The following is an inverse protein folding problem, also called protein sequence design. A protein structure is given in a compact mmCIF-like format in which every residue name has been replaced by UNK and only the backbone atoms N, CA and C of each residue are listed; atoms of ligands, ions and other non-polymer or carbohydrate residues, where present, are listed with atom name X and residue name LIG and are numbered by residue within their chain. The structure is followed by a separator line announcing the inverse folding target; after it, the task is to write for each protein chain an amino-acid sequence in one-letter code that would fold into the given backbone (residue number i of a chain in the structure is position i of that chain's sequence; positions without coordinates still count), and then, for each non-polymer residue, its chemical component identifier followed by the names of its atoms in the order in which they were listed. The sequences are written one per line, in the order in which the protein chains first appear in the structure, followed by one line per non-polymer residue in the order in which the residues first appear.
data_IF_298079279174
#
_entry.id   IF_298079279174
#
_cell.length_a   1.000
_cell.length_b   1.000
_cell.length_c   1.000
_cell.angle_alpha   90.00
_cell.angle_beta   90.00
_cell.angle_gamma   90.00
#
_symmetry.space_group_name_H-M   'P 1'
#
loop_
_entity.id
_entity.type
_entity.pdbx_description
1 polymer ?
2 non-polymer ?
3 non-polymer ?
4 water ?
#
# COMPACT_ATOMS: atom_id res chain seq x y z
N UNK A 52 -29.74 -24.40 -1.46
CA UNK A 52 -29.20 -25.59 -0.80
C UNK A 52 -27.89 -25.30 -0.07
N UNK A 53 -27.99 -24.84 1.20
CA UNK A 53 -26.85 -24.31 1.97
C UNK A 53 -26.45 -25.25 3.11
N UNK A 54 -25.14 -25.29 3.40
CA UNK A 54 -24.53 -26.20 4.37
C UNK A 54 -23.98 -25.42 5.57
N UNK A 55 -23.55 -26.16 6.62
CA UNK A 55 -23.14 -25.63 7.92
C UNK A 55 -21.65 -25.28 7.90
N UNK A 56 -21.35 -23.99 8.10
CA UNK A 56 -20.02 -23.43 7.97
C UNK A 56 -19.11 -23.89 9.12
N UNK A 57 -19.72 -24.23 10.26
CA UNK A 57 -19.01 -24.55 11.49
C UNK A 57 -18.56 -26.02 11.51
N UNK A 58 -19.09 -26.83 10.59
CA UNK A 58 -18.70 -28.23 10.48
C UNK A 58 -17.81 -28.40 9.25
N UNK A 59 -16.97 -29.47 9.19
CA UNK A 59 -16.09 -29.71 8.03
C UNK A 59 -16.80 -29.74 6.67
N UNK A 60 -16.00 -29.85 5.60
CA UNK A 60 -16.50 -29.97 4.24
C UNK A 60 -16.02 -31.26 3.60
N UNK A 61 -16.96 -32.01 3.01
CA UNK A 61 -16.65 -33.22 2.26
C UNK A 61 -16.03 -32.84 0.92
N UNK A 62 -14.70 -33.00 0.84
CA UNK A 62 -13.91 -32.62 -0.33
C UNK A 62 -13.14 -33.84 -0.85
N UNK A 63 -12.51 -33.67 -2.02
CA UNK A 63 -11.87 -34.75 -2.75
C UNK A 63 -10.39 -34.82 -2.41
N UNK A 64 -9.90 -36.01 -2.09
CA UNK A 64 -8.48 -36.25 -1.88
C UNK A 64 -7.83 -36.56 -3.22
N UNK A 65 -6.81 -35.77 -3.67
CA UNK A 65 -6.07 -36.08 -4.90
C UNK A 65 -5.27 -37.38 -4.85
N UNK A 66 -5.02 -37.93 -3.66
CA UNK A 66 -4.23 -39.14 -3.52
C UNK A 66 -5.16 -40.38 -3.48
N UNK A 67 -6.23 -40.34 -2.68
CA UNK A 67 -7.15 -41.46 -2.53
C UNK A 67 -8.27 -41.40 -3.58
N UNK A 68 -8.46 -40.22 -4.17
CA UNK A 68 -9.46 -39.96 -5.21
C UNK A 68 -10.87 -40.23 -4.66
N UNK A 69 -11.05 -39.98 -3.35
CA UNK A 69 -12.30 -40.23 -2.66
C UNK A 69 -12.61 -39.08 -1.72
N UNK A 70 -13.89 -38.94 -1.35
CA UNK A 70 -14.36 -37.88 -0.46
C UNK A 70 -13.82 -38.10 0.95
N UNK A 71 -13.18 -37.06 1.49
CA UNK A 71 -12.64 -36.99 2.85
C UNK A 71 -13.15 -35.71 3.49
N UNK A 72 -13.38 -35.75 4.81
CA UNK A 72 -13.81 -34.54 5.52
C UNK A 72 -12.58 -33.70 5.88
N UNK A 73 -12.74 -32.37 5.76
CA UNK A 73 -11.68 -31.40 6.04
C UNK A 73 -12.31 -30.07 6.43
N UNK A 74 -11.63 -29.32 7.32
CA UNK A 74 -12.12 -28.01 7.73
C UNK A 74 -11.56 -26.96 6.77
N UNK A 75 -12.46 -26.32 6.02
CA UNK A 75 -12.08 -25.46 4.89
C UNK A 75 -12.62 -24.05 5.08
N UNK A 76 -13.56 -23.87 6.03
CA UNK A 76 -14.28 -22.62 6.22
C UNK A 76 -14.07 -22.13 7.64
N UNK A 77 -13.76 -20.84 7.78
CA UNK A 77 -13.71 -20.17 9.08
C UNK A 77 -14.54 -18.89 9.00
N UNK A 78 -15.79 -18.97 9.48
CA UNK A 78 -16.76 -17.89 9.38
C UNK A 78 -17.00 -17.27 10.76
N UNK A 79 -17.52 -16.04 10.79
CA UNK A 79 -17.89 -15.36 12.03
C UNK A 79 -16.68 -15.09 12.93
N UNK A 80 -16.80 -15.48 14.20
CA UNK A 80 -15.80 -15.19 15.23
C UNK A 80 -14.94 -16.43 15.54
N UNK A 81 -15.21 -17.55 14.86
CA UNK A 81 -14.33 -18.72 14.96
C UNK A 81 -12.89 -18.29 14.70
N UNK A 82 -11.97 -18.86 15.47
CA UNK A 82 -10.54 -18.83 15.17
C UNK A 82 -9.87 -19.96 15.94
N UNK A 83 -8.79 -20.52 15.38
CA UNK A 83 -8.03 -21.57 16.04
C UNK A 83 -7.13 -21.01 17.14
N UNK A 84 -6.40 -19.92 16.84
CA UNK A 84 -5.44 -19.29 17.75
C UNK A 84 -5.84 -17.85 18.04
N UNK A 85 -5.37 -17.35 19.19
CA UNK A 85 -5.34 -15.94 19.51
C UNK A 85 -4.07 -15.64 20.30
N UNK A 86 -3.31 -14.63 19.84
CA UNK A 86 -2.13 -14.17 20.56
C UNK A 86 -2.27 -12.67 20.83
N UNK A 87 -1.75 -12.20 21.96
CA UNK A 87 -1.84 -10.80 22.32
C UNK A 87 -0.67 -10.43 23.23
N UNK A 88 0.00 -9.32 22.86
CA UNK A 88 1.04 -8.70 23.68
C UNK A 88 0.72 -7.21 23.82
N UNK A 89 1.71 -6.41 24.24
CA UNK A 89 1.47 -5.01 24.58
C UNK A 89 1.19 -4.18 23.33
N UNK A 90 1.45 -4.76 22.14
CA UNK A 90 1.38 -3.99 20.91
C UNK A 90 0.57 -4.68 19.81
N UNK A 91 0.41 -6.02 19.90
CA UNK A 91 -0.09 -6.88 18.83
C UNK A 91 -1.37 -7.58 19.30
N UNK A 92 -2.25 -7.93 18.35
CA UNK A 92 -3.22 -9.02 18.51
C UNK A 92 -3.15 -9.87 17.24
N UNK A 93 -3.08 -11.20 17.38
CA UNK A 93 -3.04 -12.08 16.21
C UNK A 93 -4.20 -13.07 16.29
N UNK A 94 -4.97 -13.19 15.20
CA UNK A 94 -5.94 -14.26 15.01
C UNK A 94 -5.47 -15.17 13.87
N UNK A 95 -5.34 -16.48 14.16
CA UNK A 95 -5.16 -17.47 13.10
C UNK A 95 -6.52 -18.12 12.85
N UNK A 96 -7.01 -17.99 11.61
CA UNK A 96 -8.34 -18.42 11.25
C UNK A 96 -8.28 -19.70 10.41
N UNK A 97 -7.28 -19.78 9.52
CA UNK A 97 -6.95 -21.00 8.79
C UNK A 97 -5.58 -21.50 9.22
N UNK A 98 -5.48 -22.81 9.42
CA UNK A 98 -4.26 -23.47 9.87
C UNK A 98 -4.28 -24.90 9.33
N UNK A 99 -3.21 -25.23 8.59
CA UNK A 99 -2.88 -26.58 8.11
C UNK A 99 -1.37 -26.76 8.23
N UNK A 100 -0.82 -27.84 7.65
CA UNK A 100 0.60 -28.13 7.74
C UNK A 100 1.41 -27.47 6.61
N UNK A 101 0.70 -26.89 5.63
CA UNK A 101 1.30 -26.15 4.53
C UNK A 101 1.35 -24.66 4.85
N UNK A 102 0.24 -24.13 5.38
CA UNK A 102 0.05 -22.70 5.51
C UNK A 102 -0.83 -22.36 6.72
N UNK A 103 -0.86 -21.06 7.05
CA UNK A 103 -1.89 -20.48 7.90
C UNK A 103 -2.27 -19.09 7.39
N UNK A 104 -3.42 -18.59 7.85
CA UNK A 104 -3.98 -17.34 7.39
C UNK A 104 -4.76 -16.69 8.52
N UNK A 105 -4.71 -15.35 8.61
CA UNK A 105 -5.48 -14.61 9.59
C UNK A 105 -5.17 -13.11 9.56
N UNK A 106 -5.42 -12.46 10.71
CA UNK A 106 -5.30 -11.02 10.87
C UNK A 106 -4.25 -10.67 11.93
N UNK A 107 -3.37 -9.73 11.60
CA UNK A 107 -2.44 -9.12 12.54
C UNK A 107 -2.94 -7.72 12.88
N UNK A 108 -3.15 -7.46 14.17
CA UNK A 108 -3.64 -6.15 14.58
C UNK A 108 -2.53 -5.44 15.34
N UNK A 109 -2.07 -4.31 14.81
CA UNK A 109 -1.19 -3.43 15.55
C UNK A 109 -2.06 -2.50 16.40
N UNK A 110 -1.75 -2.45 17.70
CA UNK A 110 -2.47 -1.62 18.66
C UNK A 110 -2.00 -0.16 18.45
N UNK A 111 -2.80 0.87 18.81
CA UNK A 111 -2.43 2.26 18.54
C UNK A 111 -0.98 2.62 18.87
N UNK A 112 -0.27 3.05 17.82
CA UNK A 112 1.06 3.67 17.87
C UNK A 112 2.13 2.69 18.32
N UNK A 113 1.83 1.38 18.27
CA UNK A 113 2.74 0.39 18.82
C UNK A 113 3.65 -0.14 17.72
N UNK A 114 4.80 -0.69 18.14
CA UNK A 114 5.78 -1.35 17.29
C UNK A 114 5.69 -2.85 17.55
N UNK A 115 5.72 -3.66 16.48
CA UNK A 115 5.63 -5.11 16.62
C UNK A 115 6.87 -5.63 17.36
N UNK A 116 8.04 -5.18 16.92
CA UNK A 116 9.30 -5.77 17.36
C UNK A 116 9.92 -6.64 16.26
N UNK A 117 11.23 -6.48 16.05
CA UNK A 117 11.95 -7.30 15.11
C UNK A 117 11.73 -8.76 15.48
N UNK A 118 11.37 -9.55 14.47
CA UNK A 118 11.27 -10.99 14.60
C UNK A 118 11.89 -11.60 13.35
N UNK A 119 12.61 -12.70 13.55
CA UNK A 119 13.22 -13.43 12.44
C UNK A 119 12.20 -14.50 12.02
N UNK A 120 11.97 -14.64 10.71
CA UNK A 120 11.25 -15.80 10.20
C UNK A 120 12.30 -16.79 9.70
N UNK A 121 12.05 -18.09 9.89
CA UNK A 121 13.13 -19.06 9.79
C UNK A 121 13.22 -19.67 8.39
N UNK A 122 12.33 -20.62 8.10
CA UNK A 122 12.25 -21.23 6.79
C UNK A 122 10.90 -20.88 6.15
N UNK A 123 10.09 -20.14 6.93
CA UNK A 123 8.77 -19.67 6.55
C UNK A 123 8.88 -18.40 5.71
N UNK A 124 7.86 -18.20 4.86
CA UNK A 124 7.60 -16.95 4.17
C UNK A 124 6.24 -16.45 4.65
N UNK A 125 6.14 -15.15 4.94
CA UNK A 125 4.87 -14.58 5.37
C UNK A 125 4.46 -13.48 4.39
N UNK A 126 3.28 -13.64 3.80
CA UNK A 126 2.69 -12.61 2.96
C UNK A 126 1.74 -11.77 3.81
N UNK A 127 1.77 -10.45 3.58
CA UNK A 127 0.88 -9.51 4.24
C UNK A 127 0.09 -8.68 3.24
N UNK A 128 -1.15 -8.36 3.61
CA UNK A 128 -1.96 -7.37 2.93
C UNK A 128 -2.54 -6.40 3.97
N UNK A 129 -2.36 -5.09 3.72
CA UNK A 129 -2.86 -4.08 4.65
C UNK A 129 -4.33 -3.81 4.36
N UNK A 130 -5.21 -4.29 5.24
CA UNK A 130 -6.65 -4.03 5.13
C UNK A 130 -6.96 -2.57 5.44
N UNK A 131 -6.55 -2.09 6.63
CA UNK A 131 -6.84 -0.72 7.02
C UNK A 131 -5.75 -0.24 7.98
N UNK A 132 -4.91 0.70 7.52
CA UNK A 132 -3.91 1.25 8.42
C UNK A 132 -2.79 2.00 7.70
N UNK A 133 -1.88 2.60 8.48
CA UNK A 133 -0.67 3.21 7.95
C UNK A 133 0.49 2.76 8.84
N UNK A 134 1.55 2.23 8.23
CA UNK A 134 2.58 1.51 8.96
C UNK A 134 3.96 1.81 8.38
N UNK A 135 5.01 1.59 9.19
CA UNK A 135 6.35 1.44 8.65
C UNK A 135 6.72 -0.03 8.79
N UNK A 136 7.06 -0.67 7.66
CA UNK A 136 7.52 -2.05 7.62
C UNK A 136 9.02 -2.05 7.38
N UNK A 137 9.76 -2.84 8.16
CA UNK A 137 11.19 -3.04 7.92
C UNK A 137 11.42 -4.46 7.45
N UNK A 138 12.09 -4.62 6.30
CA UNK A 138 12.55 -5.91 5.81
C UNK A 138 14.07 -5.87 5.86
N UNK A 139 14.66 -6.84 6.55
CA UNK A 139 16.09 -6.89 6.75
C UNK A 139 16.55 -5.53 7.31
N UNK A 140 17.13 -4.67 6.46
CA UNK A 140 17.69 -3.40 6.92
C UNK A 140 16.95 -2.20 6.33
N UNK A 141 15.92 -2.44 5.52
CA UNK A 141 15.25 -1.35 4.80
C UNK A 141 13.84 -1.14 5.34
N UNK A 142 13.44 0.13 5.47
CA UNK A 142 12.13 0.51 6.01
C UNK A 142 11.29 1.26 4.96
N UNK A 143 9.98 0.98 4.97
CA UNK A 143 9.07 1.47 3.95
C UNK A 143 7.78 1.98 4.58
N UNK A 144 7.22 3.05 4.02
CA UNK A 144 5.85 3.43 4.34
C UNK A 144 4.89 2.54 3.53
N UNK A 145 3.85 2.01 4.20
CA UNK A 145 2.77 1.27 3.53
C UNK A 145 1.42 1.66 4.13
N UNK A 146 0.34 1.51 3.33
CA UNK A 146 -1.00 1.91 3.72
C UNK A 146 -2.04 0.93 3.17
N UNK A 147 -3.32 1.16 3.47
CA UNK A 147 -4.40 0.28 3.02
C UNK A 147 -4.23 -0.03 1.53
N UNK A 148 -4.18 -1.34 1.24
CA UNK A 148 -4.20 -1.84 -0.11
C UNK A 148 -2.82 -2.26 -0.58
N UNK A 149 -1.82 -2.14 0.30
CA UNK A 149 -0.43 -2.46 -0.04
C UNK A 149 -0.13 -3.90 0.36
N UNK A 150 0.79 -4.52 -0.39
CA UNK A 150 1.18 -5.90 -0.17
C UNK A 150 2.68 -5.94 0.11
N UNK A 151 3.11 -6.93 0.90
CA UNK A 151 4.52 -7.26 1.06
C UNK A 151 4.67 -8.68 1.59
N UNK A 152 5.82 -9.31 1.29
CA UNK A 152 6.17 -10.59 1.89
C UNK A 152 7.58 -10.53 2.48
N UNK A 153 7.76 -11.33 3.54
CA UNK A 153 9.02 -11.51 4.24
C UNK A 153 9.62 -12.84 3.78
N UNK A 154 10.71 -12.82 2.98
CA UNK A 154 11.30 -14.05 2.44
C UNK A 154 12.00 -14.87 3.52
N UNK A 155 11.99 -16.21 3.37
CA UNK A 155 12.64 -17.06 4.36
C UNK A 155 14.07 -16.59 4.60
N UNK A 156 14.46 -16.56 5.88
CA UNK A 156 15.82 -16.24 6.32
C UNK A 156 16.05 -14.74 6.49
N UNK A 157 15.01 -14.02 6.95
CA UNK A 157 15.09 -12.56 7.07
C UNK A 157 14.31 -12.11 8.29
N UNK A 158 14.69 -10.93 8.81
CA UNK A 158 13.98 -10.28 9.89
C UNK A 158 13.00 -9.21 9.36
N UNK A 159 11.93 -8.96 10.12
CA UNK A 159 11.03 -7.88 9.79
C UNK A 159 10.46 -7.25 11.06
N UNK A 160 10.03 -5.98 10.88
CA UNK A 160 9.36 -5.20 11.91
C UNK A 160 8.20 -4.44 11.26
N UNK A 161 7.20 -4.08 12.08
CA UNK A 161 6.08 -3.26 11.65
C UNK A 161 5.71 -2.30 12.78
N UNK A 162 5.56 -1.01 12.46
CA UNK A 162 5.23 0.02 13.43
C UNK A 162 3.98 0.78 12.99
N UNK A 163 2.99 0.87 13.88
CA UNK A 163 1.71 1.50 13.62
C UNK A 163 1.84 3.02 13.79
N UNK A 164 1.49 3.77 12.74
CA UNK A 164 1.60 5.23 12.74
C UNK A 164 0.29 5.88 13.15
N UNK A 165 -0.78 5.08 13.29
CA UNK A 165 -2.09 5.62 13.63
C UNK A 165 -2.37 5.46 15.11
N UNK A 166 -3.20 6.38 15.61
CA UNK A 166 -3.75 6.31 16.95
C UNK A 166 -5.08 5.56 16.91
N UNK A 167 -5.14 4.54 16.04
CA UNK A 167 -6.21 3.55 15.97
C UNK A 167 -5.55 2.23 15.58
N UNK A 168 -6.32 1.13 15.56
CA UNK A 168 -5.74 -0.15 15.18
C UNK A 168 -5.42 -0.13 13.68
N UNK A 169 -4.26 -0.69 13.30
CA UNK A 169 -3.94 -0.99 11.91
C UNK A 169 -4.04 -2.50 11.71
N UNK A 170 -4.75 -2.94 10.65
CA UNK A 170 -5.17 -4.34 10.48
C UNK A 170 -4.54 -4.90 9.21
N UNK A 171 -3.86 -6.06 9.32
CA UNK A 171 -3.24 -6.71 8.18
C UNK A 171 -3.77 -8.12 8.06
N UNK A 172 -3.97 -8.59 6.82
CA UNK A 172 -4.14 -10.00 6.58
C UNK A 172 -2.75 -10.62 6.39
N UNK A 173 -2.55 -11.83 6.95
CA UNK A 173 -1.30 -12.56 6.77
C UNK A 173 -1.56 -14.00 6.33
N UNK A 174 -0.59 -14.55 5.60
CA UNK A 174 -0.54 -15.93 5.15
C UNK A 174 0.89 -16.42 5.38
N UNK A 175 1.03 -17.38 6.31
CA UNK A 175 2.28 -18.10 6.56
C UNK A 175 2.38 -19.26 5.58
N UNK A 176 3.50 -19.35 4.85
CA UNK A 176 3.84 -20.56 4.11
C UNK A 176 4.89 -21.34 4.89
N UNK A 177 4.45 -22.43 5.54
CA UNK A 177 5.33 -23.27 6.35
C UNK A 177 6.25 -24.05 5.42
N UNK A 178 7.48 -24.33 5.89
CA UNK A 178 8.44 -25.05 5.07
C UNK A 178 8.40 -26.54 5.42
N UNK B 50 13.01 8.33 14.40
CA UNK B 50 14.03 8.37 13.31
C UNK B 50 14.12 6.97 12.67
N UNK B 51 13.91 6.92 11.34
CA UNK B 51 14.22 5.83 10.43
C UNK B 51 14.17 6.41 9.02
N UNK B 52 15.28 6.55 8.26
CA UNK B 52 15.19 6.77 6.81
C UNK B 52 14.32 5.72 6.12
N UNK B 53 13.52 6.15 5.14
CA UNK B 53 12.69 5.23 4.35
C UNK B 53 13.29 5.05 2.95
N UNK B 54 12.90 3.95 2.30
CA UNK B 54 13.34 3.61 0.94
C UNK B 54 12.19 3.80 -0.05
N UNK B 55 12.54 3.63 -1.34
CA UNK B 55 11.65 3.71 -2.51
C UNK B 55 10.98 2.36 -2.74
N UNK B 56 9.65 2.33 -2.55
CA UNK B 56 8.88 1.09 -2.51
C UNK B 56 8.72 0.50 -3.91
N UNK B 57 9.06 1.31 -4.92
CA UNK B 57 8.98 0.89 -6.31
C UNK B 57 10.28 0.24 -6.76
N UNK B 58 11.32 0.26 -5.93
CA UNK B 58 12.56 -0.41 -6.29
C UNK B 58 12.74 -1.67 -5.43
N UNK B 59 13.63 -2.61 -5.80
CA UNK B 59 13.78 -3.87 -5.07
C UNK B 59 14.40 -3.61 -3.70
N UNK B 60 14.21 -4.57 -2.78
CA UNK B 60 14.77 -4.53 -1.44
C UNK B 60 16.00 -5.43 -1.37
N UNK B 61 17.03 -4.99 -0.63
CA UNK B 61 18.18 -5.83 -0.37
C UNK B 61 17.85 -6.78 0.79
N UNK B 62 17.73 -8.09 0.49
CA UNK B 62 17.38 -9.10 1.49
C UNK B 62 18.40 -10.24 1.46
N UNK B 63 18.36 -11.07 2.51
CA UNK B 63 19.33 -12.14 2.72
C UNK B 63 18.83 -13.42 2.04
N UNK B 64 19.71 -14.05 1.25
CA UNK B 64 19.46 -15.38 0.71
C UNK B 64 19.97 -16.41 1.71
N UNK B 65 19.09 -17.25 2.31
CA UNK B 65 19.54 -18.26 3.28
C UNK B 65 20.61 -19.20 2.72
N UNK B 66 20.60 -19.40 1.39
CA UNK B 66 21.46 -20.40 0.75
C UNK B 66 22.90 -19.88 0.65
N UNK B 67 23.07 -18.64 0.19
CA UNK B 67 24.38 -18.04 0.00
C UNK B 67 24.87 -17.40 1.30
N UNK B 68 23.91 -17.07 2.17
CA UNK B 68 24.10 -16.14 3.27
C UNK B 68 24.75 -14.85 2.76
N UNK B 69 24.19 -14.32 1.66
CA UNK B 69 24.58 -13.04 1.08
C UNK B 69 23.32 -12.26 0.66
N UNK B 70 23.47 -10.94 0.57
CA UNK B 70 22.34 -10.08 0.26
C UNK B 70 22.07 -10.09 -1.24
N UNK B 71 20.78 -10.20 -1.59
CA UNK B 71 20.27 -10.21 -2.95
C UNK B 71 19.16 -9.15 -3.05
N UNK B 72 18.95 -8.63 -4.25
CA UNK B 72 17.83 -7.73 -4.50
C UNK B 72 16.61 -8.57 -4.84
N UNK B 73 15.45 -8.20 -4.30
CA UNK B 73 14.20 -8.94 -4.47
C UNK B 73 13.02 -7.98 -4.31
N UNK B 74 11.96 -8.19 -5.11
CA UNK B 74 10.76 -7.36 -5.01
C UNK B 74 9.83 -7.95 -3.96
N UNK B 75 9.74 -7.29 -2.79
CA UNK B 75 9.00 -7.82 -1.66
C UNK B 75 7.88 -6.86 -1.28
N UNK B 76 7.91 -5.66 -1.87
CA UNK B 76 6.88 -4.65 -1.66
C UNK B 76 6.07 -4.54 -2.95
N UNK B 77 4.75 -4.45 -2.81
CA UNK B 77 3.87 -4.00 -3.89
C UNK B 77 2.94 -2.90 -3.39
N UNK B 78 3.26 -1.67 -3.79
CA UNK B 78 2.75 -0.43 -3.23
C UNK B 78 1.84 0.24 -4.26
N UNK B 79 0.77 0.90 -3.80
CA UNK B 79 -0.12 1.65 -4.65
C UNK B 79 -0.90 0.78 -5.63
N UNK B 80 -0.79 1.10 -6.92
CA UNK B 80 -1.53 0.43 -7.98
C UNK B 80 -0.58 -0.36 -8.87
N UNK B 81 0.58 -0.76 -8.33
CA UNK B 81 1.40 -1.76 -9.00
C UNK B 81 0.65 -3.09 -8.97
N UNK B 82 0.81 -3.87 -10.05
CA UNK B 82 0.39 -5.25 -10.08
C UNK B 82 1.27 -6.00 -11.08
N UNK B 83 1.45 -7.30 -10.86
CA UNK B 83 2.17 -8.17 -11.77
C UNK B 83 1.28 -8.47 -12.98
N UNK B 84 -0.01 -8.74 -12.70
CA UNK B 84 -0.98 -9.26 -13.66
C UNK B 84 -2.35 -8.68 -13.42
N UNK B 85 -3.14 -8.64 -14.51
CA UNK B 85 -4.54 -8.30 -14.47
C UNK B 85 -5.32 -9.17 -15.46
N UNK B 86 -6.45 -9.72 -14.97
CA UNK B 86 -7.38 -10.49 -15.76
C UNK B 86 -8.81 -10.01 -15.50
N UNK B 87 -9.61 -9.89 -16.58
CA UNK B 87 -11.00 -9.46 -16.46
C UNK B 87 -11.85 -10.22 -17.48
N UNK B 88 -13.00 -10.72 -17.02
CA UNK B 88 -14.00 -11.32 -17.87
C UNK B 88 -15.36 -10.67 -17.59
N UNK B 89 -16.44 -11.33 -18.03
CA UNK B 89 -17.81 -10.89 -17.80
C UNK B 89 -18.11 -10.70 -16.32
N UNK B 90 -17.45 -11.49 -15.45
CA UNK B 90 -17.89 -11.67 -14.06
C UNK B 90 -16.88 -11.16 -13.04
N UNK B 91 -15.58 -11.26 -13.35
CA UNK B 91 -14.55 -11.03 -12.34
C UNK B 91 -13.47 -10.06 -12.82
N UNK B 92 -12.70 -9.52 -11.87
CA UNK B 92 -11.39 -8.96 -12.11
C UNK B 92 -10.40 -9.62 -11.15
N UNK B 93 -9.17 -9.83 -11.62
CA UNK B 93 -8.14 -10.47 -10.80
C UNK B 93 -6.86 -9.62 -10.89
N UNK B 94 -6.40 -9.16 -9.72
CA UNK B 94 -5.11 -8.49 -9.61
C UNK B 94 -4.14 -9.42 -8.87
N UNK B 95 -3.00 -9.72 -9.51
CA UNK B 95 -1.91 -10.41 -8.83
C UNK B 95 -0.87 -9.36 -8.44
N UNK B 96 -0.77 -9.07 -7.14
CA UNK B 96 0.11 -8.04 -6.62
C UNK B 96 1.47 -8.62 -6.18
N UNK B 97 1.46 -9.81 -5.57
CA UNK B 97 2.68 -10.54 -5.28
C UNK B 97 2.70 -11.80 -6.12
N UNK B 98 3.85 -12.10 -6.74
CA UNK B 98 3.98 -13.26 -7.61
C UNK B 98 5.42 -13.77 -7.57
N UNK B 99 5.60 -14.98 -7.03
CA UNK B 99 6.88 -15.67 -6.98
C UNK B 99 6.70 -17.08 -7.55
N UNK B 100 7.76 -17.87 -7.58
CA UNK B 100 7.65 -19.24 -8.06
C UNK B 100 6.91 -20.12 -7.03
N UNK B 101 6.90 -19.66 -5.76
CA UNK B 101 6.30 -20.40 -4.66
C UNK B 101 4.84 -20.03 -4.46
N UNK B 102 4.51 -18.73 -4.57
CA UNK B 102 3.16 -18.28 -4.28
C UNK B 102 2.79 -17.05 -5.11
N UNK B 103 1.52 -16.65 -4.98
CA UNK B 103 1.02 -15.38 -5.48
C UNK B 103 -0.14 -14.90 -4.62
N UNK B 104 -0.36 -13.58 -4.59
CA UNK B 104 -1.41 -12.98 -3.78
C UNK B 104 -2.01 -11.77 -4.49
N UNK B 105 -3.30 -11.54 -4.24
CA UNK B 105 -3.96 -10.35 -4.77
C UNK B 105 -5.44 -10.28 -4.38
N UNK B 106 -6.21 -9.51 -5.18
CA UNK B 106 -7.64 -9.33 -4.98
C UNK B 106 -8.42 -9.97 -6.13
N UNK B 107 -9.51 -10.63 -5.76
CA UNK B 107 -10.51 -11.12 -6.69
C UNK B 107 -11.78 -10.30 -6.47
N UNK B 108 -12.28 -9.70 -7.55
CA UNK B 108 -13.43 -8.82 -7.51
C UNK B 108 -14.56 -9.48 -8.28
N UNK B 109 -15.68 -9.73 -7.59
CA UNK B 109 -16.89 -10.21 -8.24
C UNK B 109 -17.76 -9.02 -8.60
N UNK B 110 -18.06 -8.89 -9.91
CA UNK B 110 -18.87 -7.81 -10.46
C UNK B 110 -20.31 -7.98 -9.97
N UNK B 111 -21.13 -6.90 -9.92
CA UNK B 111 -22.49 -6.97 -9.37
C UNK B 111 -23.35 -8.15 -9.85
N UNK B 112 -23.69 -9.03 -8.90
CA UNK B 112 -24.65 -10.11 -9.05
C UNK B 112 -24.13 -11.21 -9.98
N UNK B 113 -22.82 -11.33 -10.11
CA UNK B 113 -22.24 -12.28 -11.07
C UNK B 113 -21.66 -13.49 -10.34
N UNK B 114 -21.59 -14.62 -11.07
CA UNK B 114 -21.06 -15.88 -10.60
C UNK B 114 -19.67 -16.05 -11.21
N UNK B 115 -18.67 -16.38 -10.38
CA UNK B 115 -17.30 -16.51 -10.88
C UNK B 115 -17.27 -17.59 -11.96
N UNK B 116 -17.97 -18.70 -11.70
CA UNK B 116 -17.95 -19.85 -12.59
C UNK B 116 -17.03 -20.94 -12.04
N UNK B 117 -17.61 -22.13 -11.82
CA UNK B 117 -16.91 -23.28 -11.30
C UNK B 117 -15.55 -23.40 -11.98
N UNK B 118 -14.50 -23.58 -11.18
CA UNK B 118 -13.17 -23.81 -11.70
C UNK B 118 -12.51 -24.92 -10.87
N UNK B 119 -11.68 -25.72 -11.54
CA UNK B 119 -10.93 -26.78 -10.87
C UNK B 119 -9.51 -26.27 -10.66
N UNK B 120 -9.01 -26.45 -9.43
CA UNK B 120 -7.61 -26.16 -9.14
C UNK B 120 -6.84 -27.48 -9.15
N UNK B 121 -5.58 -27.42 -9.56
CA UNK B 121 -4.86 -28.61 -9.98
C UNK B 121 -4.02 -29.15 -8.82
N UNK B 122 -2.78 -28.70 -8.70
CA UNK B 122 -1.89 -29.16 -7.65
C UNK B 122 -1.64 -28.03 -6.64
N UNK B 123 -2.19 -26.84 -6.96
CA UNK B 123 -2.10 -25.63 -6.15
C UNK B 123 -3.23 -25.61 -5.12
N UNK B 124 -3.07 -24.78 -4.07
CA UNK B 124 -4.08 -24.56 -3.04
C UNK B 124 -4.33 -23.06 -2.95
N UNK B 125 -5.61 -22.65 -2.89
CA UNK B 125 -5.94 -21.24 -2.88
C UNK B 125 -6.68 -20.90 -1.59
N UNK B 126 -6.17 -19.90 -0.87
CA UNK B 126 -6.76 -19.40 0.37
C UNK B 126 -7.42 -18.06 0.10
N UNK B 127 -8.62 -17.87 0.67
CA UNK B 127 -9.40 -16.66 0.44
C UNK B 127 -9.74 -16.00 1.78
N UNK B 128 -9.85 -14.66 1.74
CA UNK B 128 -10.44 -13.89 2.81
C UNK B 128 -11.41 -12.88 2.19
N UNK B 129 -12.62 -12.80 2.76
CA UNK B 129 -13.64 -11.88 2.25
C UNK B 129 -13.45 -10.52 2.90
N UNK B 130 -12.99 -9.53 2.11
CA UNK B 130 -12.76 -8.18 2.60
C UNK B 130 -14.10 -7.45 2.71
N UNK B 131 -14.87 -7.45 1.61
CA UNK B 131 -16.17 -6.80 1.58
C UNK B 131 -17.07 -7.54 0.59
N UNK B 132 -18.22 -8.00 1.06
CA UNK B 132 -19.22 -8.58 0.17
C UNK B 132 -20.11 -9.61 0.87
N UNK B 133 -21.11 -10.09 0.12
CA UNK B 133 -21.97 -11.19 0.55
C UNK B 133 -22.04 -12.20 -0.59
N UNK B 134 -21.55 -13.42 -0.33
CA UNK B 134 -21.29 -14.37 -1.39
C UNK B 134 -21.80 -15.75 -0.99
N UNK B 135 -21.92 -16.63 -1.98
CA UNK B 135 -22.16 -18.06 -1.75
C UNK B 135 -21.01 -18.83 -2.39
N UNK B 136 -20.27 -19.57 -1.56
CA UNK B 136 -19.10 -20.33 -1.99
C UNK B 136 -19.47 -21.81 -2.08
N UNK B 137 -19.07 -22.45 -3.18
CA UNK B 137 -19.23 -23.88 -3.37
C UNK B 137 -17.85 -24.52 -3.49
N UNK B 138 -17.57 -25.49 -2.60
CA UNK B 138 -16.41 -26.36 -2.77
C UNK B 138 -16.92 -27.77 -3.06
N UNK B 139 -16.34 -28.40 -4.09
CA UNK B 139 -16.81 -29.69 -4.57
C UNK B 139 -18.32 -29.59 -4.86
N UNK B 140 -19.15 -30.11 -3.94
CA UNK B 140 -20.59 -30.20 -4.17
C UNK B 140 -21.41 -29.53 -3.05
N UNK B 141 -20.73 -29.06 -1.99
CA UNK B 141 -21.40 -28.37 -0.90
C UNK B 141 -21.14 -26.87 -1.01
N UNK B 142 -22.13 -26.05 -0.61
CA UNK B 142 -22.07 -24.59 -0.75
C UNK B 142 -22.58 -23.87 0.51
N UNK B 143 -21.93 -22.75 0.85
CA UNK B 143 -22.11 -22.03 2.11
C UNK B 143 -22.31 -20.54 1.86
N UNK B 144 -23.03 -19.87 2.80
CA UNK B 144 -23.20 -18.43 2.82
C UNK B 144 -22.06 -17.80 3.63
N UNK B 145 -21.39 -16.78 3.06
CA UNK B 145 -20.23 -16.15 3.69
C UNK B 145 -20.35 -14.63 3.53
N UNK B 146 -19.69 -13.89 4.42
CA UNK B 146 -19.80 -12.44 4.50
C UNK B 146 -18.41 -11.83 4.74
N UNK B 147 -18.35 -10.49 4.84
CA UNK B 147 -17.13 -9.78 5.18
C UNK B 147 -16.54 -10.39 6.45
N UNK B 148 -15.31 -10.91 6.34
CA UNK B 148 -14.56 -11.35 7.51
C UNK B 148 -14.29 -12.84 7.54
N UNK B 149 -14.95 -13.60 6.66
CA UNK B 149 -14.85 -15.06 6.63
C UNK B 149 -13.68 -15.50 5.72
N UNK B 150 -13.12 -16.67 6.04
CA UNK B 150 -12.02 -17.26 5.27
C UNK B 150 -12.48 -18.59 4.70
N UNK B 151 -11.78 -19.06 3.65
CA UNK B 151 -11.90 -20.42 3.15
C UNK B 151 -10.70 -20.75 2.27
N UNK B 152 -10.43 -22.06 2.12
CA UNK B 152 -9.45 -22.48 1.13
C UNK B 152 -10.02 -23.57 0.23
N UNK B 153 -9.42 -23.68 -0.96
CA UNK B 153 -9.72 -24.72 -1.93
C UNK B 153 -8.55 -25.69 -1.93
N UNK B 154 -8.73 -26.94 -1.41
CA UNK B 154 -7.64 -27.91 -1.34
C UNK B 154 -7.35 -28.49 -2.72
N UNK B 155 -6.06 -28.65 -3.02
CA UNK B 155 -5.57 -29.10 -4.33
C UNK B 155 -6.33 -30.34 -4.80
N UNK B 156 -6.84 -30.28 -6.03
CA UNK B 156 -7.58 -31.37 -6.66
C UNK B 156 -9.09 -31.25 -6.44
N UNK B 157 -9.60 -30.01 -6.38
CA UNK B 157 -11.00 -29.75 -6.12
C UNK B 157 -11.51 -28.60 -6.99
N UNK B 158 -12.86 -28.53 -7.10
CA UNK B 158 -13.52 -27.45 -7.81
C UNK B 158 -14.25 -26.53 -6.82
N UNK B 159 -14.34 -25.24 -7.19
CA UNK B 159 -15.01 -24.22 -6.39
C UNK B 159 -15.76 -23.24 -7.29
N UNK B 160 -16.81 -22.62 -6.72
CA UNK B 160 -17.52 -21.51 -7.35
C UNK B 160 -17.87 -20.48 -6.29
N UNK B 161 -17.99 -19.21 -6.72
CA UNK B 161 -18.36 -18.09 -5.88
C UNK B 161 -19.37 -17.22 -6.64
N UNK B 162 -20.43 -16.78 -5.94
CA UNK B 162 -21.50 -15.96 -6.52
C UNK B 162 -21.66 -14.69 -5.69
N UNK B 163 -21.77 -13.54 -6.37
CA UNK B 163 -21.98 -12.27 -5.68
C UNK B 163 -23.48 -12.06 -5.45
N UNK B 164 -23.88 -11.88 -4.18
CA UNK B 164 -25.27 -11.70 -3.81
C UNK B 164 -25.67 -10.22 -3.86
N UNK B 165 -24.67 -9.32 -3.85
CA UNK B 165 -24.95 -7.89 -3.76
C UNK B 165 -24.90 -7.24 -5.15
N UNK B 166 -25.67 -6.16 -5.29
CA UNK B 166 -25.64 -5.34 -6.49
C UNK B 166 -24.53 -4.29 -6.37
N UNK B 167 -23.47 -4.65 -5.64
CA UNK B 167 -22.23 -3.89 -5.63
C UNK B 167 -21.09 -4.89 -5.77
N UNK B 168 -19.86 -4.40 -6.01
CA UNK B 168 -18.70 -5.25 -6.12
C UNK B 168 -18.43 -5.95 -4.79
N UNK B 169 -18.01 -7.23 -4.86
CA UNK B 169 -17.49 -7.96 -3.72
C UNK B 169 -15.98 -8.17 -3.92
N UNK B 170 -15.19 -8.01 -2.84
CA UNK B 170 -13.73 -8.09 -2.89
C UNK B 170 -13.23 -9.17 -1.94
N UNK B 171 -12.37 -10.05 -2.47
CA UNK B 171 -11.74 -11.12 -1.71
C UNK B 171 -10.23 -11.01 -1.87
N UNK B 172 -9.49 -11.15 -0.75
CA UNK B 172 -8.06 -11.40 -0.82
C UNK B 172 -7.83 -12.88 -1.15
N UNK B 173 -6.81 -13.15 -1.97
CA UNK B 173 -6.47 -14.53 -2.28
C UNK B 173 -4.96 -14.74 -2.17
N UNK B 174 -4.61 -15.96 -1.77
CA UNK B 174 -3.25 -16.45 -1.67
C UNK B 174 -3.20 -17.81 -2.35
N UNK B 175 -2.42 -17.87 -3.44
CA UNK B 175 -2.28 -19.07 -4.25
C UNK B 175 -0.92 -19.69 -3.96
N UNK B 176 -0.96 -20.93 -3.42
CA UNK B 176 0.23 -21.71 -3.09
C UNK B 176 0.57 -22.60 -4.27
N UNK B 177 1.68 -22.31 -4.96
CA UNK B 177 2.11 -23.08 -6.13
C UNK B 177 2.82 -24.36 -5.67
N UNK B 178 2.32 -25.52 -6.12
CA UNK B 178 2.95 -26.80 -5.81
C UNK B 178 3.35 -27.48 -7.11
N UNK B 179 4.66 -27.42 -7.42
CA UNK B 179 5.28 -28.15 -8.53
C UNK B 179 4.61 -27.76 -9.85
N UNK C 51 9.80 28.44 -36.92
CA UNK C 51 9.41 29.19 -35.70
C UNK C 51 10.68 29.82 -35.12
N UNK C 52 10.92 31.14 -35.32
CA UNK C 52 12.01 31.84 -34.64
C UNK C 52 11.81 31.86 -33.13
N UNK C 53 12.91 31.68 -32.37
CA UNK C 53 12.90 31.69 -30.92
C UNK C 53 13.51 32.98 -30.39
N UNK C 54 13.08 33.39 -29.19
CA UNK C 54 13.60 34.57 -28.50
C UNK C 54 14.49 34.16 -27.33
N UNK C 55 15.25 35.15 -26.82
CA UNK C 55 16.13 35.02 -25.66
C UNK C 55 15.32 34.92 -24.37
N UNK C 56 15.47 33.82 -23.62
CA UNK C 56 14.64 33.60 -22.43
C UNK C 56 15.05 34.50 -21.27
N UNK C 57 16.24 35.10 -21.40
CA UNK C 57 16.79 35.88 -20.31
C UNK C 57 16.31 37.33 -20.42
N UNK C 58 15.70 37.70 -21.55
CA UNK C 58 15.17 39.03 -21.73
C UNK C 58 13.65 38.99 -21.57
N UNK C 59 12.96 40.10 -21.22
CA UNK C 59 11.51 40.08 -21.00
C UNK C 59 10.75 39.72 -22.27
N UNK C 60 9.44 39.57 -22.13
CA UNK C 60 8.55 39.19 -23.22
C UNK C 60 7.54 40.31 -23.47
N UNK C 61 7.24 40.52 -24.76
CA UNK C 61 6.19 41.45 -25.14
C UNK C 61 4.84 40.77 -25.05
N UNK C 62 4.00 41.24 -24.11
CA UNK C 62 2.68 40.68 -23.84
C UNK C 62 1.67 41.81 -23.72
N UNK C 63 0.39 41.46 -23.68
CA UNK C 63 -0.68 42.44 -23.79
C UNK C 63 -1.20 42.80 -22.40
N UNK C 64 -1.24 44.10 -22.11
CA UNK C 64 -1.93 44.60 -20.92
C UNK C 64 -3.42 44.67 -21.23
N UNK C 65 -4.29 43.92 -20.55
CA UNK C 65 -5.73 44.00 -20.77
C UNK C 65 -6.30 45.38 -20.42
N UNK C 66 -5.52 46.18 -19.67
CA UNK C 66 -5.93 47.51 -19.25
C UNK C 66 -5.77 48.48 -20.42
N UNK C 67 -4.53 48.70 -20.88
CA UNK C 67 -4.24 49.65 -21.95
C UNK C 67 -4.46 48.99 -23.31
N UNK C 68 -4.59 47.67 -23.32
CA UNK C 68 -4.72 46.88 -24.53
C UNK C 68 -3.54 47.09 -25.48
N UNK C 69 -2.36 47.37 -24.91
CA UNK C 69 -1.15 47.52 -25.70
C UNK C 69 -0.07 46.58 -25.19
N UNK C 70 0.92 46.31 -26.05
CA UNK C 70 2.02 45.42 -25.70
C UNK C 70 2.95 46.14 -24.73
N UNK C 71 3.26 45.47 -23.62
CA UNK C 71 4.17 45.96 -22.60
C UNK C 71 5.15 44.82 -22.28
N UNK C 72 6.36 45.16 -21.81
CA UNK C 72 7.36 44.14 -21.52
C UNK C 72 7.18 43.60 -20.10
N UNK C 73 7.40 42.29 -19.94
CA UNK C 73 7.15 41.62 -18.67
C UNK C 73 8.00 40.36 -18.55
N UNK C 74 8.55 40.09 -17.35
CA UNK C 74 9.34 38.88 -17.16
C UNK C 74 8.40 37.72 -16.86
N UNK C 75 8.24 36.82 -17.84
CA UNK C 75 7.24 35.76 -17.80
C UNK C 75 7.90 34.37 -17.84
N UNK C 76 9.17 34.34 -18.24
CA UNK C 76 10.00 33.14 -18.37
C UNK C 76 11.05 33.17 -17.28
N UNK C 77 11.30 32.03 -16.60
CA UNK C 77 12.49 31.90 -15.78
C UNK C 77 13.19 30.60 -16.14
N UNK C 78 14.24 30.71 -16.95
CA UNK C 78 14.90 29.57 -17.58
C UNK C 78 16.21 29.27 -16.86
N UNK C 79 16.63 28.00 -16.91
CA UNK C 79 17.92 27.57 -16.41
C UNK C 79 18.06 27.71 -14.90
N UNK C 80 19.24 28.18 -14.46
CA UNK C 80 19.59 28.33 -13.07
C UNK C 80 19.41 29.78 -12.62
N UNK C 81 18.79 30.59 -13.48
CA UNK C 81 18.32 31.90 -13.08
C UNK C 81 17.33 31.72 -11.93
N UNK C 82 17.35 32.63 -10.94
CA UNK C 82 16.26 32.77 -9.98
C UNK C 82 16.28 34.16 -9.36
N UNK C 83 15.08 34.59 -8.94
CA UNK C 83 14.78 35.81 -8.20
C UNK C 83 15.50 35.85 -6.84
N UNK C 84 15.41 34.76 -6.05
CA UNK C 84 15.85 34.71 -4.67
C UNK C 84 16.32 33.32 -4.31
N UNK C 85 17.17 33.27 -3.26
CA UNK C 85 17.56 32.02 -2.63
C UNK C 85 17.62 32.20 -1.10
N UNK C 86 17.19 31.15 -0.38
CA UNK C 86 17.22 31.11 1.07
C UNK C 86 17.71 29.75 1.52
N UNK C 87 18.56 29.69 2.55
CA UNK C 87 19.07 28.42 3.03
C UNK C 87 19.26 28.52 4.55
N UNK C 88 18.82 27.48 5.26
CA UNK C 88 19.11 27.33 6.67
C UNK C 88 19.58 25.89 6.93
N UNK C 89 19.47 25.43 8.19
CA UNK C 89 19.96 24.12 8.58
C UNK C 89 19.14 23.02 7.91
N UNK C 90 17.90 23.35 7.55
CA UNK C 90 16.87 22.39 7.17
C UNK C 90 16.54 22.43 5.68
N UNK C 91 16.44 23.63 5.09
CA UNK C 91 15.80 23.78 3.79
C UNK C 91 16.67 24.65 2.89
N UNK C 92 16.43 24.55 1.58
CA UNK C 92 16.81 25.58 0.61
C UNK C 92 15.52 26.01 -0.09
N UNK C 93 15.43 27.27 -0.50
CA UNK C 93 14.25 27.75 -1.19
C UNK C 93 14.71 28.60 -2.37
N UNK C 94 14.19 28.30 -3.57
CA UNK C 94 14.36 29.16 -4.74
C UNK C 94 13.01 29.75 -5.12
N UNK C 95 12.97 31.08 -5.30
CA UNK C 95 11.83 31.75 -5.89
C UNK C 95 12.19 32.06 -7.33
N UNK C 96 11.52 31.40 -8.29
CA UNK C 96 11.84 31.56 -9.70
C UNK C 96 10.89 32.54 -10.39
N UNK C 97 9.61 32.57 -9.97
CA UNK C 97 8.68 33.60 -10.38
C UNK C 97 8.19 34.37 -9.17
N UNK C 98 8.13 35.70 -9.32
CA UNK C 98 7.72 36.59 -8.26
C UNK C 98 7.09 37.83 -8.87
N UNK C 99 5.81 38.05 -8.55
CA UNK C 99 5.04 39.22 -8.94
C UNK C 99 4.27 39.69 -7.71
N UNK C 100 3.46 40.75 -7.84
CA UNK C 100 2.68 41.23 -6.71
C UNK C 100 1.54 40.27 -6.34
N UNK C 101 1.09 39.45 -7.30
CA UNK C 101 -0.04 38.55 -7.07
C UNK C 101 0.41 37.19 -6.53
N UNK C 102 1.58 36.73 -6.99
CA UNK C 102 2.00 35.36 -6.67
C UNK C 102 3.51 35.20 -6.81
N UNK C 103 3.98 34.05 -6.32
CA UNK C 103 5.34 33.61 -6.50
C UNK C 103 5.38 32.09 -6.57
N UNK C 104 6.41 31.57 -7.24
CA UNK C 104 6.53 30.13 -7.45
C UNK C 104 7.99 29.73 -7.46
N UNK C 105 8.26 28.50 -6.99
CA UNK C 105 9.60 27.93 -7.03
C UNK C 105 9.69 26.58 -6.32
N UNK C 106 10.90 26.22 -5.88
CA UNK C 106 11.15 24.94 -5.23
C UNK C 106 11.61 25.14 -3.79
N UNK C 107 11.14 24.23 -2.93
CA UNK C 107 11.57 24.02 -1.56
C UNK C 107 12.29 22.67 -1.50
N UNK C 108 13.54 22.68 -1.02
CA UNK C 108 14.31 21.47 -0.79
C UNK C 108 14.40 21.26 0.71
N UNK C 109 13.98 20.06 1.17
CA UNK C 109 14.30 19.62 2.52
C UNK C 109 15.62 18.83 2.44
N UNK C 110 16.60 19.26 3.24
CA UNK C 110 17.87 18.57 3.38
C UNK C 110 17.64 17.25 4.11
N UNK C 111 18.58 16.28 3.96
CA UNK C 111 18.39 14.94 4.53
C UNK C 111 17.93 14.95 5.99
N UNK C 112 16.77 14.34 6.20
CA UNK C 112 16.20 14.02 7.50
C UNK C 112 15.94 15.26 8.35
N UNK C 113 15.75 16.42 7.72
CA UNK C 113 15.51 17.64 8.49
C UNK C 113 14.01 17.95 8.56
N UNK C 114 13.63 18.73 9.56
CA UNK C 114 12.29 19.25 9.75
C UNK C 114 12.28 20.72 9.35
N UNK C 115 11.30 21.16 8.56
CA UNK C 115 11.32 22.55 8.14
C UNK C 115 11.14 23.47 9.36
N UNK C 116 10.24 23.06 10.26
CA UNK C 116 9.89 23.91 11.39
C UNK C 116 8.55 24.61 11.17
N UNK C 117 7.64 24.50 12.14
CA UNK C 117 6.35 25.17 12.13
C UNK C 117 6.55 26.62 11.71
N UNK C 118 5.70 27.08 10.80
CA UNK C 118 5.73 28.45 10.33
C UNK C 118 4.28 28.80 10.02
N UNK C 119 3.88 30.04 10.30
CA UNK C 119 2.50 30.44 10.12
C UNK C 119 2.41 31.24 8.82
N UNK C 120 1.37 31.01 8.00
CA UNK C 120 1.16 31.84 6.84
C UNK C 120 0.04 32.82 7.17
N UNK C 121 0.15 34.06 6.67
CA UNK C 121 -0.70 35.10 7.23
C UNK C 121 -1.94 35.31 6.39
N UNK C 122 -1.84 36.17 5.37
CA UNK C 122 -2.96 36.43 4.49
C UNK C 122 -2.83 35.54 3.26
N UNK C 123 -1.64 34.94 3.10
CA UNK C 123 -1.27 34.17 1.92
C UNK C 123 -1.82 32.75 1.98
N UNK C 124 -1.87 32.12 0.81
CA UNK C 124 -2.18 30.71 0.65
C UNK C 124 -1.02 30.11 -0.14
N UNK C 125 -0.55 28.93 0.27
CA UNK C 125 0.61 28.32 -0.38
C UNK C 125 0.24 26.91 -0.82
N UNK C 126 0.35 26.68 -2.12
CA UNK C 126 0.09 25.37 -2.69
C UNK C 126 1.44 24.67 -2.92
N UNK C 127 1.47 23.37 -2.59
CA UNK C 127 2.67 22.55 -2.75
C UNK C 127 2.40 21.36 -3.67
N UNK C 128 3.42 20.96 -4.42
CA UNK C 128 3.43 19.70 -5.16
C UNK C 128 4.73 18.98 -4.85
N UNK C 129 4.67 17.69 -4.50
CA UNK C 129 5.87 16.93 -4.16
C UNK C 129 6.45 16.36 -5.45
N UNK C 130 7.60 16.91 -5.90
CA UNK C 130 8.22 16.46 -7.13
C UNK C 130 8.89 15.13 -6.87
N UNK C 131 9.66 15.05 -5.80
CA UNK C 131 10.41 13.85 -5.50
C UNK C 131 10.74 13.88 -4.01
N UNK C 132 10.23 12.90 -3.26
CA UNK C 132 10.55 12.79 -1.85
C UNK C 132 9.44 12.12 -1.06
N UNK C 133 9.67 11.96 0.25
CA UNK C 133 8.78 11.30 1.18
C UNK C 133 8.81 12.13 2.45
N UNK C 134 7.65 12.60 2.92
CA UNK C 134 7.60 13.69 3.88
C UNK C 134 6.43 13.47 4.85
N UNK C 135 6.52 14.05 6.06
CA UNK C 135 5.32 14.22 6.85
C UNK C 135 4.98 15.71 6.84
N UNK C 136 3.76 16.04 6.38
CA UNK C 136 3.24 17.40 6.41
C UNK C 136 2.30 17.58 7.59
N UNK C 137 2.39 18.72 8.27
CA UNK C 137 1.45 19.08 9.32
C UNK C 137 0.67 20.32 8.91
N UNK C 138 -0.66 20.22 8.87
CA UNK C 138 -1.50 21.39 8.69
C UNK C 138 -2.22 21.63 10.01
N UNK C 139 -2.06 22.84 10.55
CA UNK C 139 -2.64 23.16 11.84
C UNK C 139 -2.18 22.10 12.84
N UNK C 140 -3.02 21.09 13.14
CA UNK C 140 -2.64 20.11 14.16
C UNK C 140 -2.63 18.69 13.59
N UNK C 141 -2.88 18.55 12.29
CA UNK C 141 -3.06 17.24 11.70
C UNK C 141 -1.85 16.96 10.79
N UNK C 142 -1.31 15.74 10.89
CA UNK C 142 -0.11 15.33 10.16
C UNK C 142 -0.42 14.19 9.18
N UNK C 143 0.21 14.24 7.98
CA UNK C 143 -0.02 13.29 6.90
C UNK C 143 1.31 12.83 6.30
N UNK C 144 1.38 11.55 5.88
CA UNK C 144 2.41 11.09 4.97
C UNK C 144 2.07 11.48 3.53
N UNK C 145 3.02 12.07 2.81
CA UNK C 145 2.86 12.41 1.40
C UNK C 145 4.14 11.98 0.67
N UNK C 146 4.03 11.73 -0.63
CA UNK C 146 5.16 11.28 -1.44
C UNK C 146 5.04 11.86 -2.85
N UNK C 147 6.03 11.55 -3.71
CA UNK C 147 6.05 12.09 -5.06
C UNK C 147 4.67 12.00 -5.74
N UNK C 148 4.23 13.15 -6.26
CA UNK C 148 3.01 13.24 -7.02
C UNK C 148 1.81 13.70 -6.20
N UNK C 149 2.04 13.97 -4.90
CA UNK C 149 1.02 14.40 -3.96
C UNK C 149 0.94 15.92 -3.91
N UNK C 150 -0.25 16.45 -3.60
CA UNK C 150 -0.44 17.89 -3.53
C UNK C 150 -1.03 18.24 -2.17
N UNK C 151 -0.75 19.46 -1.71
CA UNK C 151 -1.46 20.05 -0.59
C UNK C 151 -1.34 21.56 -0.63
N UNK C 152 -2.29 22.23 0.02
CA UNK C 152 -2.17 23.66 0.25
C UNK C 152 -2.34 23.99 1.74
N UNK C 153 -1.73 25.12 2.11
CA UNK C 153 -1.85 25.68 3.44
C UNK C 153 -2.76 26.89 3.32
N UNK C 154 -3.99 26.82 3.84
CA UNK C 154 -4.94 27.93 3.75
C UNK C 154 -4.56 29.11 4.66
N UNK C 155 -4.78 30.34 4.19
CA UNK C 155 -4.50 31.55 4.96
C UNK C 155 -4.98 31.39 6.40
N UNK C 156 -4.13 31.82 7.34
CA UNK C 156 -4.46 31.85 8.75
C UNK C 156 -4.11 30.53 9.46
N UNK C 157 -3.11 29.82 8.93
CA UNK C 157 -2.79 28.49 9.43
C UNK C 157 -1.28 28.31 9.51
N UNK C 158 -0.87 27.39 10.41
CA UNK C 158 0.51 26.94 10.50
C UNK C 158 0.70 25.61 9.78
N UNK C 159 1.92 25.38 9.27
CA UNK C 159 2.26 24.08 8.70
C UNK C 159 3.71 23.78 9.02
N UNK C 160 4.02 22.47 8.97
CA UNK C 160 5.39 21.97 9.06
C UNK C 160 5.58 20.88 8.00
N UNK C 161 6.85 20.62 7.64
CA UNK C 161 7.21 19.47 6.81
C UNK C 161 8.50 18.85 7.34
N UNK C 162 8.54 17.51 7.43
CA UNK C 162 9.74 16.78 7.84
C UNK C 162 10.15 15.82 6.74
N UNK C 163 11.44 15.78 6.42
CA UNK C 163 11.98 14.85 5.44
C UNK C 163 12.18 13.48 6.08
N UNK C 164 11.65 12.43 5.44
CA UNK C 164 11.78 11.07 5.95
C UNK C 164 12.92 10.35 5.25
N UNK C 165 13.54 11.03 4.26
CA UNK C 165 14.55 10.37 3.45
C UNK C 165 15.92 10.90 3.83
N UNK C 166 16.92 10.03 3.67
CA UNK C 166 18.32 10.43 3.78
C UNK C 166 18.82 10.93 2.43
N UNK C 167 17.96 11.64 1.70
CA UNK C 167 18.34 12.33 0.48
C UNK C 167 17.49 13.59 0.43
N UNK C 168 17.75 14.51 -0.51
CA UNK C 168 16.88 15.67 -0.57
C UNK C 168 15.46 15.28 -1.01
N UNK C 169 14.44 15.86 -0.37
CA UNK C 169 13.07 15.86 -0.87
C UNK C 169 12.77 17.23 -1.47
N UNK C 170 12.02 17.27 -2.57
CA UNK C 170 11.89 18.46 -3.42
C UNK C 170 10.41 18.75 -3.65
N UNK C 171 9.98 20.00 -3.45
CA UNK C 171 8.59 20.38 -3.61
C UNK C 171 8.50 21.60 -4.52
N UNK C 172 7.47 21.64 -5.37
CA UNK C 172 7.08 22.86 -6.05
C UNK C 172 6.16 23.66 -5.11
N UNK C 173 6.31 24.99 -5.14
CA UNK C 173 5.39 25.81 -4.36
C UNK C 173 4.92 27.00 -5.17
N UNK C 174 3.67 27.41 -4.89
CA UNK C 174 3.07 28.61 -5.41
C UNK C 174 2.46 29.35 -4.22
N UNK C 175 2.91 30.59 -4.05
CA UNK C 175 2.44 31.45 -2.99
C UNK C 175 1.48 32.44 -3.63
N UNK C 176 0.24 32.47 -3.13
CA UNK C 176 -0.79 33.40 -3.55
C UNK C 176 -0.86 34.54 -2.56
N UNK C 177 -0.39 35.73 -2.95
CA UNK C 177 -0.34 36.89 -2.06
C UNK C 177 -1.74 37.48 -1.92
N UNK C 178 -2.14 37.89 -0.70
CA UNK C 178 -3.52 38.29 -0.42
C UNK C 178 -3.52 39.46 0.59
X LIG D 1 4.95 -16.38 13.56
X LIG D 1 5.86 -16.97 12.95
X LIG D 1 4.34 -16.87 14.53
X LIG D 1 4.55 -14.98 13.09
X LIG D 1 3.28 -14.40 13.72
X LIG D 1 2.50 -15.45 14.25
X LIG D 1 3.67 -13.41 14.85
X LIG D 1 4.35 -13.97 16.09
X LIG D 1 5.58 -14.22 16.04
X LIG D 1 3.67 -14.14 17.13
X LIG D 1 2.46 -13.66 12.63
X LIG D 1 2.94 -13.60 11.47
X LIG D 1 1.36 -13.16 12.97
X LIG E 1 -3.49 -2.93 -6.77
X LIG E 1 -3.13 -2.92 -8.16
X LIG E 1 -4.72 -3.76 -6.52
X LIG E 1 -4.36 -5.00 -5.90
X LIG E 1 -5.78 -3.05 -5.68
X LIG E 1 -7.04 -2.98 -6.37
X LIG F 1 -4.85 -18.10 -12.02
X LIG F 1 -4.02 -17.73 -12.88
X LIG F 1 -4.88 -19.26 -11.54
X LIG F 1 -5.88 -17.09 -11.55
X LIG F 1 -7.30 -17.60 -11.29
X LIG F 1 -7.22 -18.86 -10.62
X LIG F 1 -8.03 -16.60 -10.39
X LIG F 1 -7.71 -16.65 -8.89
X LIG F 1 -8.66 -16.46 -8.09
X LIG F 1 -6.55 -16.87 -8.53
X LIG F 1 -8.06 -17.75 -12.65
X LIG F 1 -8.27 -18.91 -13.08
X LIG F 1 -8.41 -16.70 -13.24
X LIG G 1 17.31 25.16 -9.69
X LIG G 1 17.31 24.15 -8.67
X LIG G 1 16.46 26.37 -9.32
X LIG G 1 16.90 27.55 -10.02
X LIG G 1 14.96 26.19 -9.47
X LIG G 1 14.61 25.33 -10.55
X LIG H 1 21.55 35.96 -8.64
X LIG H 1 22.81 35.56 -8.09
X LIG H 1 20.51 36.12 -7.55
X LIG H 1 19.53 37.08 -7.97
X LIG H 1 19.83 34.82 -7.17
X LIG H 1 20.52 34.15 -6.12
X LIG I 1 9.65 36.36 -12.47
X LIG I 1 8.43 37.01 -12.09
X LIG I 1 10.88 37.19 -12.14
X LIG I 1 10.92 37.53 -10.75
X LIG I 1 12.19 36.52 -12.55
X LIG I 1 12.24 36.29 -13.96
X LIG J 1 11.99 8.67 -3.68
X LIG J 1 11.72 8.21 -2.36
X LIG J 1 10.72 8.90 -4.46
X LIG J 1 11.00 8.98 -5.86
X LIG J 1 9.65 7.87 -4.20
X LIG J 1 8.35 8.40 -4.45
X LIG K 1 10.00 31.04 4.52
X LIG K 1 11.18 31.00 4.07
X LIG K 1 9.72 31.37 5.70
X LIG K 1 8.84 30.62 3.61
X LIG K 1 8.62 31.42 2.30
X LIG K 1 9.88 31.77 1.76
X LIG K 1 7.86 30.58 1.26
X LIG K 1 8.16 29.08 1.19
X LIG K 1 7.20 28.30 1.27
X LIG K 1 9.33 28.72 1.03
X LIG K 1 7.78 32.71 2.58
X LIG K 1 8.18 33.77 2.04
X LIG K 1 6.75 32.61 3.27
#
# INVERSE_FOLDING_TARGET
GPLGSLKPSGRLLISGIAGAEAEPHMKNKLKSRHKKKRAKTRSEVVKCLDIPLADASKPTSIVDPVTNQEVLLECINSGSSHSCFFEDESIKVYKSLNTSDFAAGKLILKPLKEKGHQFVHMDTIAFYVIRGQIITTLHKTSYYLTSGDYFYVPAGNGYNIRNLLNEESVLHFTQLKNDRPLAGSVLSGSSSP
GPLGSLKPSGRLLISGIAGAEAEPHMKNKLKSRHKKKRAKTRSEVVKCLDIPLADASKPTSIVDPVTNQEVLLECINSGSSHSCFFEDESIKVYKSLNTSDFAAGKLILKPLKEKGHQFVHMDTIAFYVIRGQIITTLHKTSYYLTSGDYFYVPAGNGYNIRNLLNEESVLHFTQLKNDRPLAGSVLSGSSSP
GPLGSLKPSGRLLISGIAGAEAEPHMKNKLKSRHKKKRAKTRSEVVKCLDIPLADASKPTSIVDPVTNQEVLLECINSGSSHSCFFEDESIKVYKSLNTSDFAAGKLILKPLKEKGHQFVHMDTIAFYVIRGQIITTLHKTSYYLTSGDYFYVPAGNGYNIRNLLNEESVLHFTQLKNDRPLAGSVLSGSSSP
CIT C1 O1 O2 C2 C3 O7 C4 C5 O3 O4 C6 O5 O6
GOL C1 O1 C2 O2 C3 O3
CIT C1 O1 O2 C2 C3 O7 C4 C5 O3 O4 C6 O5 O6
GOL C1 O1 C2 O2 C3 O3
GOL C1 O1 C2 O2 C3 O3
GOL C1 O1 C2 O2 C3 O3
GOL C1 O1 C2 O2 C3 O3
CIT C1 O1 O2 C2 C3 O7 C4 C5 O3 O4 C6 O5 O6
#
